data_IF_166512510891
#
_entry.id   IF_166512510891
#
_cell.length_a   1.000
_cell.length_b   1.000
_cell.length_c   1.000
_cell.angle_alpha   90.00
_cell.angle_beta   90.00
_cell.angle_gamma   90.00
#
_symmetry.space_group_name_H-M   'P 1'
#
loop_
_entity.id
_entity.type
_entity.pdbx_description
1 polymer ?
#
# COMPACT_ATOMS: atom_id res chain seq x y z
N UNK A 1 -13.59 5.49 -20.03
CA UNK A 1 -13.13 5.11 -18.73
C UNK A 1 -14.01 4.72 -17.93
N UNK A 2 -13.37 3.41 -17.41
CA UNK A 2 -14.93 2.38 -16.82
C UNK A 2 -14.72 2.72 -15.43
N UNK A 3 -15.99 2.14 -14.41
CA UNK A 3 -16.12 2.68 -13.27
C UNK A 3 -15.14 1.37 -12.48
N UNK A 4 -14.59 1.92 -11.09
CA UNK A 4 -13.76 0.89 -10.40
C UNK A 4 -14.52 -0.30 -9.37
N UNK A 5 -15.45 -0.15 -9.45
CA UNK A 5 -16.56 -0.89 -8.89
C UNK A 5 -17.72 -2.29 -9.03
N UNK A 6 -17.98 -2.79 -8.76
CA UNK A 6 -19.34 -3.48 -9.27
C UNK A 6 -20.92 -3.21 -8.83
N UNK A 7 -21.03 -2.41 -7.69
CA UNK A 7 -21.98 -1.59 -7.62
C UNK A 7 -22.22 -0.64 -8.73
N UNK A 8 -21.44 -0.14 -9.77
CA UNK A 8 -21.32 0.72 -10.89
C UNK A 8 -21.66 -0.10 -12.44
N UNK A 9 -21.27 -1.39 -12.43
CA UNK A 9 -22.10 -2.03 -13.56
C UNK A 9 -22.62 -1.86 -14.56
N UNK A 10 -23.67 -1.65 -14.01
CA UNK A 10 -24.61 -1.11 -15.07
C UNK A 10 -23.83 0.64 -15.80
N UNK A 11 -23.51 1.56 -15.30
CA UNK A 11 -22.65 2.49 -15.73
C UNK A 11 -21.53 2.18 -16.52
N UNK A 12 -21.10 1.25 -16.33
CA UNK A 12 -19.94 0.42 -16.88
C UNK A 12 -20.24 -0.43 -18.39
N UNK A 13 -21.11 -0.56 -17.94
CA UNK A 13 -21.77 -1.66 -19.65
C UNK A 13 -22.25 -0.58 -20.25
N UNK A 14 -22.80 0.44 -19.35
CA UNK A 14 -23.55 1.89 -20.83
C UNK A 14 -21.86 2.67 -21.62
N UNK A 15 -21.07 2.63 -20.82
CA UNK A 15 -19.75 3.16 -21.19
C UNK A 15 -19.17 2.25 -22.48
N UNK A 16 -18.85 0.71 -22.21
CA UNK A 16 -18.46 0.00 -23.15
C UNK A 16 -19.53 0.19 -24.45
N UNK A 17 -20.89 0.25 -23.94
CA UNK A 17 -21.32 -0.33 -25.57
C UNK A 17 -21.84 1.07 -26.31
N UNK A 18 -21.98 2.36 -25.84
CA UNK A 18 -21.07 3.60 -26.07
C UNK A 18 -19.79 3.70 -26.74
N UNK A 19 -18.62 3.15 -26.82
CA UNK A 19 -17.75 3.05 -27.13
C UNK A 19 -17.72 2.18 -28.09
N UNK A 20 -18.00 0.59 -28.43
CA UNK A 20 -18.75 -0.11 -29.17
C UNK A 20 -19.33 0.70 -30.68
N UNK A 21 -20.36 1.70 -30.00
CA UNK A 21 -21.26 2.29 -31.37
C UNK A 21 -19.98 2.90 -31.94
N UNK A 22 -19.28 3.75 -31.11
CA UNK A 22 -18.42 4.58 -31.67
C UNK A 22 -17.69 3.82 -32.25
N UNK A 23 -17.08 2.95 -32.58
CA UNK A 23 -15.76 2.42 -33.27
C UNK A 23 -16.82 1.68 -34.40
N UNK A 24 -17.80 1.07 -34.23
CA UNK A 24 -18.49 0.76 -35.54
C UNK A 24 -18.66 1.95 -36.18
N UNK A 25 -19.32 2.40 -35.48
CA UNK A 25 -19.76 4.42 -36.76
C UNK A 25 -18.67 4.52 -37.62
N UNK A 26 -17.27 4.31 -36.92
CA UNK A 26 -15.99 5.31 -37.84
C UNK A 26 -15.38 3.90 -38.35
N UNK A 27 -15.86 2.61 -38.48
CA UNK A 27 -15.16 1.29 -38.84
C UNK A 27 -14.31 1.30 -40.75
N UNK A 28 -14.39 2.13 -41.07
CA UNK A 28 -13.99 2.78 -42.15
C UNK A 28 -12.31 3.65 -41.97
N UNK A 29 -12.39 3.62 -40.75
CA UNK A 29 -11.13 4.42 -40.71
C UNK A 29 -9.96 3.45 -40.03
N UNK A 30 -10.32 2.40 -39.97
CA UNK A 30 -9.31 1.10 -39.58
C UNK A 30 -8.56 1.48 -38.05
N UNK A 31 -9.46 1.20 -36.83
CA UNK A 31 -8.94 1.03 -35.55
C UNK A 31 -9.12 0.18 -35.09
N UNK A 32 -7.45 -0.71 -35.63
CA UNK A 32 -7.58 -1.61 -34.86
C UNK A 32 -6.42 -1.93 -33.69
N UNK A 33 -6.24 -0.56 -33.12
CA UNK A 33 -5.65 -0.55 -31.69
C UNK A 33 -6.88 0.48 -30.88
N UNK A 34 -8.23 -0.36 -31.03
CA UNK A 34 -9.23 0.38 -30.02
C UNK A 34 -9.00 -0.28 -28.33
N UNK A 35 -9.05 0.62 -27.21
CA UNK A 35 -9.24 0.03 -26.27
C UNK A 35 -10.22 1.20 -25.13
N UNK A 36 -10.74 0.68 -24.29
CA UNK A 36 -11.78 1.37 -23.29
C UNK A 36 -11.33 0.93 -21.77
N UNK A 37 -10.75 -0.04 -21.12
CA UNK A 37 -11.01 -0.56 -20.25
C UNK A 37 -9.70 -0.26 -19.58
N UNK A 38 -9.84 -0.09 -17.88
CA UNK A 38 -8.90 0.34 -17.07
C UNK A 38 -8.39 -0.78 -16.84
N UNK A 39 -7.26 -1.16 -15.27
CA UNK A 39 -7.35 -2.43 -14.66
C UNK A 39 -9.02 -2.92 -14.00
N UNK A 40 -9.70 -2.35 -13.48
CA UNK A 40 -10.75 -3.04 -12.89
C UNK A 40 -11.84 -3.58 -14.25
N UNK A 41 -12.07 -2.52 -15.16
CA UNK A 41 -12.61 -3.12 -16.61
C UNK A 41 -12.33 -4.31 -17.33
N UNK A 42 -10.57 -4.17 -16.93
CA UNK A 42 -9.68 -5.77 -17.62
C UNK A 42 -9.85 -6.87 -16.97
N UNK A 43 -10.11 -6.65 -15.20
CA UNK A 43 -10.52 -7.94 -14.73
C UNK A 43 -11.78 -8.33 -14.75
N UNK A 44 -13.06 -7.31 -14.63
CA UNK A 44 -13.86 -7.65 -14.39
C UNK A 44 -15.26 -7.56 -15.30
N UNK A 45 -14.54 -6.95 -16.78
CA UNK A 45 -15.36 -6.96 -17.77
C UNK A 45 -15.04 -7.81 -19.20
N UNK A 46 -15.77 -7.98 -19.43
CA UNK A 46 -14.87 -8.66 -21.45
C UNK A 46 -15.68 -7.64 -22.48
N UNK A 47 -15.16 -7.57 -23.37
CA UNK A 47 -15.35 -6.82 -24.30
C UNK A 47 -14.54 -7.13 -25.68
N UNK A 48 -14.48 -6.28 -27.00
CA UNK A 48 -14.26 -6.82 -28.22
C UNK A 48 -12.73 -5.72 -28.31
N UNK A 49 -12.33 -4.44 -27.14
CA UNK A 49 -11.50 -4.09 -27.51
C UNK A 49 -9.87 -5.04 -27.69
N UNK A 50 -9.34 -4.27 -28.64
CA UNK A 50 -7.91 -4.90 -28.94
C UNK A 50 -6.89 -5.06 -27.74
N UNK A 51 -7.56 -3.92 -26.57
CA UNK A 51 -6.25 -3.36 -25.18
C UNK A 51 -6.83 -3.77 -24.19
N UNK A 52 -6.62 -3.88 -23.07
CA UNK A 52 -7.26 -3.30 -22.14
C UNK A 52 -5.33 -2.29 -21.55
N UNK A 53 -5.79 -1.14 -20.32
CA UNK A 53 -4.88 -0.37 -19.99
C UNK A 53 -4.95 -0.81 -18.40
N UNK A 54 -3.91 -2.29 -18.40
CA UNK A 54 -3.94 -2.57 -17.05
C UNK A 54 -2.73 -1.25 -16.63
N UNK A 55 -2.68 -1.05 -15.11
CA UNK A 55 -1.97 -0.20 -14.25
C UNK A 55 -1.82 -0.61 -12.90
N UNK A 56 -2.88 -0.58 -11.59
CA UNK A 56 -2.34 -0.91 -10.22
C UNK A 56 -2.12 -2.53 -10.46
N UNK A 57 -3.01 -3.17 -11.42
CA UNK A 57 -2.86 -4.94 -10.47
C UNK A 57 -2.16 -5.12 -11.36
N UNK A 58 -0.93 -4.59 -12.12
CA UNK A 58 0.43 -5.36 -12.73
C UNK A 58 1.25 -5.08 -11.53
N UNK A 59 0.84 -4.42 -10.33
CA UNK A 59 2.01 -4.48 -8.88
C UNK A 59 1.04 -5.23 -7.65
N UNK A 60 0.22 -5.88 -8.45
CA UNK A 60 -0.61 -7.06 -7.38
C UNK A 60 -1.24 -6.09 -6.78
N UNK A 61 -2.00 -4.79 -6.61
CA UNK A 61 -2.78 -4.35 -5.99
C UNK A 61 -4.04 -4.24 -6.61
N UNK A 62 -5.12 -3.94 -5.36
CA UNK A 62 -6.64 -3.83 -5.87
C UNK A 62 -7.07 -2.50 -6.88
N UNK A 63 -7.30 -2.29 -7.91
CA UNK A 63 -8.33 -1.39 -8.13
C UNK A 63 -9.00 -0.59 -7.75
N UNK A 64 -9.98 -1.45 -6.54
CA UNK A 64 -10.73 -0.99 -5.89
C UNK A 64 -10.73 -1.65 -4.54
N UNK A 65 -11.52 -1.28 -3.46
CA UNK A 65 -10.89 -2.08 -1.92
C UNK A 65 -12.21 -3.30 -1.32
N UNK A 66 -13.13 -3.66 -2.79
CA UNK A 66 -14.58 -4.37 -2.35
C UNK A 66 -14.35 -5.52 -2.78
N UNK A 67 -13.61 -5.60 -4.47
CA UNK A 67 -13.25 -6.58 -5.15
C UNK A 67 -11.97 -7.56 -4.63
N UNK A 68 -11.80 -8.95 -4.34
CA UNK A 68 -10.55 -9.42 -4.54
C UNK A 68 -10.08 -9.67 -5.62
N UNK A 69 -8.74 -9.47 -6.04
CA UNK A 69 -8.00 -9.60 -6.58
C UNK A 69 -7.70 -11.68 -7.44
N UNK A 70 -8.24 -11.84 -8.68
CA UNK A 70 -7.84 -12.98 -9.31
C UNK A 70 -6.69 -13.85 -8.95
N UNK A 71 -7.08 -15.12 -8.44
CA UNK A 71 -6.25 -16.06 -7.69
C UNK A 71 -4.77 -15.85 -9.00
N UNK A 72 -3.74 -16.18 -8.10
CA UNK A 72 -2.37 -16.00 -8.73
C UNK A 72 -1.66 -14.01 -9.02
N UNK A 73 -2.62 -13.64 -8.83
CA UNK A 73 -2.12 -11.79 -9.00
C UNK A 73 -2.04 -11.55 -6.89
N UNK A 74 -0.10 -11.42 -7.15
CA UNK A 74 0.47 -10.89 -5.66
C UNK A 74 0.56 -9.39 -6.07
N UNK A 75 1.19 -8.80 -5.02
CA UNK A 75 1.66 -7.75 -4.63
C UNK A 75 3.57 -8.06 -5.26
N UNK A 76 3.63 -7.15 -5.87
CA UNK A 76 4.99 -7.12 -6.73
C UNK A 76 5.76 -6.73 -5.76
N UNK A 77 5.85 -5.88 -5.23
CA UNK A 77 6.93 -4.72 -4.38
C UNK A 77 6.79 -5.66 -2.52
N UNK A 78 8.21 -5.29 -2.30
CA UNK A 78 8.76 -5.87 -0.98
C UNK A 78 9.79 -4.78 -0.43
N UNK A 79 9.00 -3.88 0.62
CA UNK A 79 10.27 -2.95 0.93
C UNK A 79 10.16 -3.49 2.43
N UNK A 80 12.23 -3.41 2.35
CA UNK A 80 13.00 -3.98 3.82
C UNK A 80 13.63 -2.76 4.04
N UNK A 81 13.83 -2.59 5.73
CA UNK A 81 14.92 -2.01 6.35
C UNK A 81 15.61 -2.83 7.48
N UNK A 82 16.19 -2.34 7.96
CA UNK A 82 17.25 -3.39 9.12
C UNK A 82 16.63 -2.44 10.55
N UNK A 83 17.09 -3.25 11.62
CA UNK A 83 17.40 -2.85 13.16
C UNK A 83 18.48 -2.18 13.10
N UNK A 84 18.68 -0.90 12.80
CA UNK A 84 19.76 0.09 13.71
C UNK A 84 20.22 -0.26 14.92
N UNK A 85 19.16 -0.14 15.98
CA UNK A 85 19.51 0.41 17.23
C UNK A 85 18.36 0.19 18.11
N UNK A 86 18.68 -0.33 19.27
CA UNK A 86 17.59 -1.45 20.53
C UNK A 86 18.73 -0.36 21.91
N UNK A 87 17.24 0.02 22.29
CA UNK A 87 17.74 0.69 23.76
C UNK A 87 16.24 0.56 24.12
N UNK A 88 16.57 0.85 25.90
CA UNK A 88 15.68 0.06 26.86
C UNK A 88 15.53 2.18 27.04
N UNK A 89 14.22 2.19 26.91
CA UNK A 89 12.87 3.64 27.15
C UNK A 89 12.53 3.29 28.69
N UNK A 90 12.71 4.02 29.51
CA UNK A 90 11.99 4.32 31.08
C UNK A 90 10.77 4.85 30.94
N UNK A 91 9.65 4.92 32.18
CA UNK A 91 8.50 5.59 32.55
C UNK A 91 8.40 6.70 32.72
N UNK A 92 8.35 7.85 31.89
CA UNK A 92 8.35 9.19 31.82
C UNK A 92 9.29 9.76 30.82
N UNK A 93 10.14 8.83 30.11
CA UNK A 93 10.59 9.26 28.94
C UNK A 93 9.80 9.33 28.05
N UNK A 94 10.16 10.19 26.72
CA UNK A 94 9.71 10.28 25.94
C UNK A 94 10.14 10.51 24.52
N UNK A 95 9.86 9.74 23.30
CA UNK A 95 10.31 9.45 22.00
C UNK A 95 9.72 10.37 20.96
N UNK A 96 10.74 10.78 20.11
CA UNK A 96 10.95 11.41 18.45
C UNK A 96 10.68 12.71 18.63
N UNK A 97 10.26 13.33 17.72
CA UNK A 97 10.16 15.20 17.56
C UNK A 97 9.00 15.23 18.71
N UNK A 98 8.62 16.46 19.24
CA UNK A 98 7.97 17.09 19.88
C UNK A 98 7.29 16.05 20.76
N UNK A 99 8.49 15.37 21.45
CA UNK A 99 7.97 14.47 22.42
C UNK A 99 6.49 13.85 22.76
N UNK A 100 6.13 13.04 20.89
CA UNK A 100 4.94 12.61 20.14
C UNK A 100 4.67 10.63 20.54
N UNK A 101 5.06 10.52 22.05
CA UNK A 101 5.11 9.39 22.53
C UNK A 101 5.45 8.99 23.75
N UNK A 102 5.10 9.15 24.80
CA UNK A 102 4.76 8.86 26.32
C UNK A 102 5.19 7.68 26.31
N UNK A 103 6.39 7.50 27.14
CA UNK A 103 6.21 5.92 27.53
C UNK A 103 5.94 5.86 29.14
N UNK A 104 5.05 5.00 29.88
CA UNK A 104 4.36 4.80 31.11
C UNK A 104 4.86 3.52 31.53
N UNK A 105 5.47 2.73 30.54
CA UNK A 105 6.32 1.26 31.14
C UNK A 105 7.63 1.01 30.55
N UNK A 106 8.64 0.57 31.07
CA UNK A 106 9.74 0.03 30.56
C UNK A 106 9.05 -0.60 29.34
N UNK A 107 10.00 0.08 28.18
CA UNK A 107 10.02 -0.61 26.60
C UNK A 107 11.35 -0.95 25.55
N UNK A 108 10.98 -1.88 25.00
CA UNK A 108 12.29 -2.14 23.92
C UNK A 108 12.14 -1.40 22.77
N UNK A 109 12.72 -0.20 22.55
CA UNK A 109 12.38 0.66 21.09
C UNK A 109 13.78 0.13 20.08
N UNK A 110 12.92 0.14 19.22
CA UNK A 110 14.45 -0.26 18.17
C UNK A 110 14.20 1.18 17.24
N UNK A 111 15.39 1.29 16.59
CA UNK A 111 15.97 2.37 15.87
C UNK A 111 15.44 1.94 13.94
N UNK A 112 14.61 2.15 13.09
CA UNK A 112 14.27 1.71 11.65
C UNK A 112 15.44 2.89 11.02
N UNK A 113 16.39 2.93 10.37
CA UNK A 113 17.10 3.81 9.32
C UNK A 113 16.42 3.71 8.16
N UNK A 114 15.14 4.38 7.99
CA UNK A 114 14.13 4.98 7.55
C UNK A 114 13.18 5.54 7.39
N UNK A 115 12.78 6.81 6.87
CA UNK A 115 12.22 8.10 6.70
C UNK A 115 11.41 8.71 5.81
N UNK A 116 11.00 9.65 6.10
CA UNK A 116 9.82 10.20 5.06
C UNK A 116 11.14 10.58 3.80
N UNK A 117 11.84 10.70 4.38
CA UNK A 117 13.27 11.17 2.87
C UNK A 117 13.68 9.75 2.22
N UNK A 118 13.20 8.76 2.36
CA UNK A 118 12.97 7.67 1.60
C UNK A 118 11.56 6.71 0.90
N UNK A 119 10.26 8.18 1.30
CA UNK A 119 9.07 7.83 0.77
C UNK A 119 8.02 7.58 2.01
N UNK A 120 8.61 7.14 3.02
CA UNK A 120 7.91 6.54 4.28
C UNK A 120 6.84 7.66 4.99
N UNK A 121 5.65 7.13 4.66
CA UNK A 121 4.85 8.61 4.71
C UNK A 121 4.75 8.79 6.44
N UNK A 122 5.09 9.93 6.55
CA UNK A 122 5.14 11.09 7.90
C UNK A 122 3.61 10.56 8.75
N UNK A 123 2.69 10.48 8.05
CA UNK A 123 1.33 10.41 8.53
C UNK A 123 0.91 8.81 9.28
N UNK A 124 2.39 7.99 8.82
CA UNK A 124 2.22 6.86 9.45
C UNK A 124 2.90 6.68 11.64
N UNK A 125 3.52 8.07 11.76
CA UNK A 125 3.61 8.19 13.01
C UNK A 125 2.34 8.01 14.15
N UNK A 126 2.89 7.14 15.12
CA UNK A 126 2.13 6.13 16.33
C UNK A 126 0.73 6.07 15.44
N UNK A 127 0.86 5.06 14.34
CA UNK A 127 -0.58 4.81 14.13
C UNK A 127 -0.30 3.20 12.99
N UNK A 128 1.18 3.36 12.61
CA UNK A 128 1.55 2.64 11.30
C UNK A 128 2.25 1.42 12.19
N UNK A 129 2.62 0.03 11.40
CA UNK A 129 3.83 -0.92 12.20
C UNK A 129 4.36 -1.24 11.02
N UNK A 130 5.29 -1.84 11.57
CA UNK A 130 6.70 -2.59 10.54
C UNK A 130 6.50 -4.62 11.20
N UNK A 131 6.98 -5.28 10.32
CA UNK A 131 6.89 -6.70 10.53
C UNK A 131 8.60 -6.75 10.87
N UNK A 132 8.90 -7.41 12.40
CA UNK A 132 10.12 -8.28 12.50
C UNK A 132 9.59 -9.35 13.44
N UNK A 133 10.22 -10.20 12.98
CA UNK A 133 10.43 -11.48 13.34
C UNK A 133 9.08 -12.08 12.86
N UNK A 134 8.24 -11.83 12.13
CA UNK A 134 7.17 -12.28 11.60
C UNK A 134 6.38 -11.61 12.64
N UNK A 135 6.39 -10.94 13.15
CA UNK A 135 5.29 -9.74 14.68
C UNK A 135 5.24 -8.39 14.12
N UNK A 136 4.18 -7.95 14.59
CA UNK A 136 3.37 -6.28 14.64
C UNK A 136 4.45 -5.64 15.04
N UNK A 137 5.60 -4.63 14.97
CA UNK A 137 6.06 -3.96 15.69
C UNK A 137 5.62 -2.32 15.50
N UNK A 138 4.86 -1.79 16.49
CA UNK A 138 3.64 -0.86 16.10
C UNK A 138 4.84 0.29 16.32
N UNK A 139 4.75 1.58 15.50
CA UNK A 139 5.55 2.88 15.12
C UNK A 139 5.11 3.91 16.38
N UNK A 140 5.89 4.29 17.69
CA UNK A 140 6.06 4.44 18.29
C UNK A 140 6.61 6.24 18.39
N UNK A 141 6.03 7.23 18.10
CA UNK A 141 6.33 8.78 18.01
C UNK A 141 6.66 8.90 16.48
N UNK A 142 7.18 9.75 16.17
CA UNK A 142 7.37 10.62 14.79
C UNK A 142 8.41 9.57 13.81
N UNK A 143 7.46 9.98 12.65
CA UNK A 143 8.44 8.99 11.53
C UNK A 143 9.69 10.47 11.23
N UNK A 144 10.64 10.50 11.30
CA UNK A 144 11.69 11.57 11.13
C UNK A 144 12.16 11.47 9.45
N UNK A 145 12.99 12.34 9.21
CA UNK A 145 13.65 12.71 7.97
C UNK A 145 14.00 11.02 7.54
N UNK A 146 15.06 10.66 7.95
CA UNK A 146 15.70 9.36 7.74
C UNK A 146 15.68 8.53 8.71
N UNK A 147 15.03 8.31 9.74
CA UNK A 147 14.82 7.09 10.49
C UNK A 147 13.33 6.99 11.76
N UNK A 148 12.76 5.96 11.92
CA UNK A 148 11.55 6.30 13.10
C UNK A 148 11.71 5.33 13.94
N UNK A 149 10.93 4.92 14.91
CA UNK A 149 11.15 3.86 16.28
C UNK A 149 9.81 3.05 16.76
N UNK A 150 10.09 1.89 16.79
CA UNK A 150 8.99 0.65 17.07
C UNK A 150 9.43 0.40 18.04
N UNK A 151 7.97 0.17 18.65
CA UNK A 151 8.18 -0.87 19.54
C UNK A 151 8.45 -2.64 19.94
N UNK A 152 9.37 -3.19 20.17
CA UNK A 152 9.76 -4.43 20.03
C UNK A 152 10.00 -4.95 21.73
N UNK A 153 8.67 -4.45 22.23
CA UNK A 153 8.95 -4.91 23.96
C UNK A 153 8.58 -6.38 23.51
N UNK A 154 7.56 -6.72 23.24
CA UNK A 154 6.94 -8.33 23.28
C UNK A 154 7.33 -8.42 22.04
N UNK A 155 8.55 -8.52 21.22
CA UNK A 155 8.91 -9.36 20.20
C UNK A 155 10.38 -10.15 20.79
N UNK A 156 10.42 -11.40 20.91
CA UNK A 156 11.48 -12.25 21.14
C UNK A 156 12.70 -11.87 20.28
N UNK A 157 13.92 -11.74 21.41
CA UNK A 157 15.20 -11.76 20.90
C UNK A 157 15.61 -10.93 19.33
N UNK A 158 15.01 -9.94 19.97
CA UNK A 158 15.37 -8.67 18.36
C UNK A 158 16.73 -8.12 18.75
N UNK A 159 17.54 -8.12 17.80
CA UNK A 159 19.06 -7.47 17.68
C UNK A 159 18.67 -6.62 16.72
N UNK A 160 20.23 -5.76 16.59
CA UNK A 160 20.77 -5.17 15.47
C UNK A 160 20.71 -6.14 14.23
N UNK A 161 20.65 -5.15 12.98
CA UNK A 161 20.46 -5.79 11.61
C UNK A 161 19.32 -7.18 11.54
N UNK A 162 18.71 -7.44 12.32
CA UNK A 162 17.55 -8.46 11.96
C UNK A 162 16.87 -7.57 10.93
N UNK A 163 16.17 -8.21 10.06
CA UNK A 163 15.47 -7.72 8.92
C UNK A 163 13.96 -7.05 9.50
N UNK A 164 13.81 -5.66 8.71
CA UNK A 164 12.54 -5.62 8.74
C UNK A 164 11.80 -5.24 7.69
N UNK A 165 10.71 -5.41 7.57
CA UNK A 165 9.87 -5.48 6.37
C UNK A 165 9.11 -3.93 6.84
N UNK A 166 9.25 -3.31 5.83
CA UNK A 166 8.04 -2.08 5.86
C UNK A 166 6.66 -2.15 5.61
N UNK A 167 7.03 -3.23 4.16
CA UNK A 167 5.70 -3.06 3.53
C UNK A 167 5.69 -5.07 3.02
N UNK A 168 5.31 -5.63 2.34
CA UNK A 168 5.12 -6.94 2.32
C UNK A 168 3.65 -7.22 1.72
N UNK A 169 3.30 -8.89 1.71
CA UNK A 169 2.42 -9.47 1.53
C UNK A 169 1.52 -8.88 2.48
N UNK A 170 1.62 -9.42 3.91
CA UNK A 170 0.85 -9.22 4.82
C UNK A 170 0.44 -7.84 5.05
N UNK A 171 1.11 -6.77 4.90
CA UNK A 171 1.18 -5.58 4.90
C UNK A 171 1.42 -4.77 3.50
N UNK A 172 0.91 -4.82 2.30
CA UNK A 172 0.71 -4.30 1.26
C UNK A 172 0.62 -2.50 1.09
N UNK A 173 0.97 -1.91 0.22
CA UNK A 173 0.32 -0.47 -0.28
C UNK A 173 -1.08 -0.08 -0.01
N UNK A 174 -1.79 -1.34 -0.29
CA UNK A 174 -3.29 -0.96 -0.06
C UNK A 174 -3.78 -0.93 1.61
N UNK A 175 -3.16 -1.92 2.51
CA UNK A 175 -3.23 -1.85 3.78
C UNK A 175 -2.87 -0.45 4.52
N UNK A 176 -1.28 -0.11 3.85
CA UNK A 176 -0.69 1.26 4.37
C UNK A 176 -1.57 2.54 3.73
N UNK A 177 -2.50 2.29 2.52
CA UNK A 177 -3.56 3.42 2.26
C UNK A 177 -4.55 3.53 3.16
N UNK A 178 -4.78 2.30 4.03
CA UNK A 178 -6.21 2.50 4.57
C UNK A 178 -5.44 3.57 5.72
N UNK A 179 -4.73 2.81 6.43
CA UNK A 179 -4.12 3.74 7.30
C UNK A 179 -3.66 4.98 7.21
N UNK A 180 -3.20 5.60 6.41
CA UNK A 180 -3.18 6.54 5.99
C UNK A 180 -4.48 7.72 5.19
N UNK A 181 -5.54 7.28 5.08
CA UNK A 181 -7.21 8.20 4.55
C UNK A 181 -6.73 7.96 2.77
N UNK A 182 -6.08 7.02 1.77
CA UNK A 182 -5.97 7.26 0.78
C UNK A 182 -5.92 6.24 0.15
N UNK A 183 -5.39 6.38 -1.19
CA UNK A 183 -5.62 4.71 -2.37
C UNK A 183 -3.87 4.10 -2.67
N UNK A 184 -4.04 2.74 -2.43
CA UNK A 184 -2.30 2.02 -2.83
C UNK A 184 -1.97 2.75 -4.09
N UNK A 185 -2.25 3.78 -4.93
CA UNK A 185 -1.85 4.21 -5.70
C UNK A 185 -0.96 5.49 -5.67
N UNK A 186 -1.11 6.00 -4.36
CA UNK A 186 -0.49 7.29 -4.12
C UNK A 186 0.58 6.64 -2.83
N UNK A 187 0.42 5.34 -2.43
CA UNK A 187 1.58 4.55 -1.49
C UNK A 187 3.03 3.90 -2.87
#
# INVERSE_FOLDING_TARGET
CVADTPSQDEFTNSQIKKFHNVVKAVENLRLDENHCLNSAGGLWHDTDSAFARLGIVLYGLKPDYDNLLPDGIKPAMKWKSVVSMIKIVEPGETIGYGRAYSVDKEMRIATIPTGYADGYNRRLSNKGFVIIRGQKAPIVGRVCMDQFMVDVTDIADVKNYDEVLLMCDEFNADDMANILGTIGYEV
#
